data_IF_691533419154
#
_entry.id   IF_691533419154
#
_cell.length_a   1.000
_cell.length_b   1.000
_cell.length_c   1.000
_cell.angle_alpha   90.00
_cell.angle_beta   90.00
_cell.angle_gamma   90.00
#
_symmetry.space_group_name_H-M   'P 1'
#
loop_
_entity.id
_entity.type
_entity.pdbx_description
1 polymer ?
#
# COMPACT_ATOMS: atom_id res chain seq x y z
N UNK A 1 6.24 2.52 -0.57
CA UNK A 1 5.49 0.86 -0.15
C UNK A 1 4.97 1.08 1.44
N UNK A 2 3.70 0.76 1.32
CA UNK A 2 2.84 0.45 2.60
C UNK A 2 2.81 -0.65 2.39
N UNK A 3 2.92 -0.95 4.01
CA UNK A 3 2.54 -2.36 4.61
C UNK A 3 1.90 -2.18 5.77
N UNK A 4 0.94 -3.34 5.64
CA UNK A 4 0.30 -3.52 6.94
C UNK A 4 0.00 -4.59 7.33
N UNK A 5 -0.57 -5.07 8.88
CA UNK A 5 -1.30 -5.73 9.80
C UNK A 5 -2.09 -5.86 10.52
N UNK A 6 -3.39 -6.04 10.00
CA UNK A 6 -4.80 -5.14 10.49
C UNK A 6 -5.11 -6.52 11.21
N UNK A 7 -5.39 -5.92 12.73
CA UNK A 7 -5.88 -6.51 13.53
C UNK A 7 -7.43 -6.85 13.62
N UNK A 8 -7.99 -7.24 12.69
CA UNK A 8 -9.17 -8.04 12.44
C UNK A 8 -10.05 -8.79 13.54
N UNK A 9 -10.84 -8.42 14.10
CA UNK A 9 -12.12 -9.25 14.63
C UNK A 9 -13.48 -8.91 13.85
N UNK A 10 -14.35 -9.92 14.25
CA UNK A 10 -15.30 -10.31 13.77
C UNK A 10 -16.26 -9.24 13.07
N UNK A 11 -16.52 -8.74 11.67
CA UNK A 11 -17.45 -7.86 11.59
C UNK A 11 -16.93 -5.97 11.37
N UNK A 12 -15.44 -6.70 11.75
CA UNK A 12 -14.59 -5.14 11.26
C UNK A 12 -14.56 -4.80 9.56
N UNK A 13 -14.75 -3.75 9.44
CA UNK A 13 -14.65 -3.53 8.01
C UNK A 13 -13.52 -2.19 7.75
N UNK A 14 -12.61 -2.53 7.23
CA UNK A 14 -11.57 -1.41 6.45
C UNK A 14 -11.67 -1.28 5.10
N UNK A 15 -13.33 -0.44 4.18
CA UNK A 15 -13.35 -0.54 3.00
C UNK A 15 -12.97 1.16 2.71
N UNK A 16 -12.91 2.10 3.55
CA UNK A 16 -12.45 3.42 4.15
C UNK A 16 -10.75 3.27 4.00
N UNK A 17 -10.16 2.10 5.00
CA UNK A 17 -8.45 2.31 4.34
C UNK A 17 -8.17 2.47 2.93
N UNK A 18 -8.72 0.96 2.30
CA UNK A 18 -8.62 0.78 1.11
C UNK A 18 -8.59 1.95 -0.05
N UNK A 19 -10.27 2.50 0.18
CA UNK A 19 -10.49 3.88 -0.69
C UNK A 19 -9.63 4.73 -0.52
N UNK A 20 -8.89 5.30 0.89
CA UNK A 20 -7.47 5.99 1.40
C UNK A 20 -6.59 5.53 0.32
N UNK A 21 -6.23 4.30 0.28
CA UNK A 21 -4.79 3.37 -0.47
C UNK A 21 -4.62 4.05 -1.51
N UNK A 22 -5.90 3.66 -1.93
CA UNK A 22 -6.57 4.04 -3.91
C UNK A 22 -6.58 5.62 -4.46
N UNK A 23 -6.44 6.52 -3.46
CA UNK A 23 -6.39 7.50 -3.94
C UNK A 23 -5.15 8.51 -3.33
N UNK A 24 -4.30 7.98 -2.59
CA UNK A 24 -3.27 8.39 -2.08
C UNK A 24 -2.48 9.30 -3.38
N UNK A 25 -1.77 8.49 -4.36
CA UNK A 25 -1.58 8.81 -5.79
C UNK A 25 -1.58 9.03 -7.09
N UNK A 26 -1.42 9.11 -7.82
CA UNK A 26 -1.26 8.91 -9.42
C UNK A 26 -1.69 7.42 -9.60
N UNK A 27 -1.11 6.67 -9.09
CA UNK A 27 -0.79 5.10 -9.39
C UNK A 27 -1.01 4.17 -8.12
N UNK A 28 -1.21 3.02 -8.56
CA UNK A 28 -0.94 1.68 -7.49
C UNK A 28 -0.90 0.64 -7.99
N UNK A 29 -0.19 -0.24 -6.97
CA UNK A 29 0.24 -1.98 -7.07
C UNK A 29 -0.42 -2.36 -5.59
N UNK A 30 -1.28 -3.40 -5.84
CA UNK A 30 -1.69 -4.00 -4.35
C UNK A 30 -2.10 -5.84 -5.16
N UNK A 31 -0.88 -6.12 -5.30
CA UNK A 31 -0.67 -7.96 -5.96
C UNK A 31 -0.38 -8.30 -5.06
N UNK A 32 -0.40 -7.98 -3.69
CA UNK A 32 0.18 -8.25 -2.09
C UNK A 32 -0.77 -8.60 -1.75
N UNK A 33 -0.72 -9.51 -0.47
CA UNK A 33 -1.96 -9.05 0.23
C UNK A 33 -2.18 -7.89 1.15
N UNK A 34 -0.92 -7.83 1.84
CA UNK A 34 -1.03 -6.55 2.62
C UNK A 34 -0.06 -5.61 2.44
N UNK A 35 0.33 -5.37 1.25
CA UNK A 35 1.71 -4.76 0.75
C UNK A 35 0.64 -3.97 -0.19
N UNK A 36 1.04 -2.19 -0.71
CA UNK A 36 0.83 -1.90 -1.23
C UNK A 36 2.17 -0.92 -2.18
N UNK A 37 1.99 -0.71 -3.27
CA UNK A 37 3.12 0.08 -3.84
C UNK A 37 2.13 1.52 -4.93
N UNK A 38 2.61 2.71 -4.39
CA UNK A 38 1.22 3.21 -4.73
C UNK A 38 2.50 5.20 -5.41
N UNK A 39 2.06 5.39 -6.45
CA UNK A 39 3.13 6.25 -6.90
C UNK A 39 2.32 7.63 -6.46
N UNK A 40 3.17 8.25 -5.79
CA UNK A 40 3.17 9.63 -5.17
C UNK A 40 4.17 10.33 -4.95
N UNK A 41 3.64 11.90 -4.99
CA UNK A 41 4.49 13.11 -4.49
C UNK A 41 4.47 13.55 -3.08
N UNK A 42 3.77 12.75 -2.06
CA UNK A 42 3.47 12.89 -0.94
C UNK A 42 4.70 12.16 0.15
N UNK A 43 5.29 12.81 1.20
CA UNK A 43 6.00 11.85 2.15
C UNK A 43 5.18 10.90 3.05
N UNK A 44 6.21 10.12 3.26
CA UNK A 44 5.92 8.68 4.11
C UNK A 44 4.93 9.43 5.65
N UNK A 45 5.41 10.28 6.05
CA UNK A 45 4.69 11.09 7.23
C UNK A 45 3.38 11.06 6.73
N UNK A 46 3.20 12.04 5.66
CA UNK A 46 2.13 12.66 5.34
C UNK A 46 0.76 11.36 5.17
N UNK A 47 1.13 10.55 4.11
CA UNK A 47 0.64 9.00 4.33
C UNK A 47 0.32 8.24 5.50
N UNK A 48 1.12 8.52 6.21
CA UNK A 48 0.72 8.25 7.68
C UNK A 48 -0.41 8.68 8.31
N UNK A 49 0.02 9.67 8.11
CA UNK A 49 -0.99 10.56 8.88
C UNK A 49 -2.22 10.75 8.51
N UNK A 50 -2.31 10.33 6.99
CA UNK A 50 -3.84 10.30 6.17
C UNK A 50 -4.48 8.48 6.53
N UNK A 51 -3.59 7.83 6.48
CA UNK A 51 -4.21 6.11 6.63
C UNK A 51 -4.04 6.15 8.27
N UNK A 52 -3.68 6.55 8.94
CA UNK A 52 -3.91 6.62 10.29
C UNK A 52 -5.13 7.06 10.90
N UNK A 53 -5.90 7.26 10.78
CA UNK A 53 -7.45 8.06 11.01
C UNK A 53 -8.07 6.75 10.64
N UNK A 54 -7.83 5.57 9.95
CA UNK A 54 -8.78 4.74 9.08
C UNK A 54 -8.43 3.43 9.76
N UNK A 55 -7.58 3.34 11.16
CA UNK A 55 -7.21 2.41 11.38
C UNK A 55 -7.73 2.18 12.90
N UNK A 56 -7.39 0.91 13.36
CA UNK A 56 -7.98 0.25 14.47
C UNK A 56 -7.12 -0.02 15.40
N UNK A 57 -7.72 -0.07 16.79
CA UNK A 57 -6.30 -0.47 18.19
C UNK A 57 -6.04 -2.09 17.63
N UNK A 58 -4.65 -1.80 17.84
CA UNK A 58 -3.80 -2.95 17.66
C UNK A 58 -3.55 -3.38 15.77
N UNK A 59 -3.72 -2.60 14.66
CA UNK A 59 -3.35 -2.23 13.58
C UNK A 59 -2.01 -1.58 13.95
N UNK A 60 -1.06 -2.28 13.10
CA UNK A 60 -0.02 -1.57 12.02
C UNK A 60 0.48 -1.33 11.05
N UNK A 61 1.33 -0.37 10.86
CA UNK A 61 1.33 0.25 9.53
C UNK A 61 3.02 0.59 9.53
N UNK A 62 3.42 0.28 7.89
CA UNK A 62 4.57 0.87 7.73
C UNK A 62 4.79 1.79 6.39
N UNK A 63 5.23 2.75 6.40
CA UNK A 63 4.93 3.34 4.85
C UNK A 63 6.54 3.91 4.99
N UNK A 64 7.07 3.26 3.41
CA UNK A 64 8.49 3.91 3.71
C UNK A 64 8.61 4.17 1.93
N UNK A 65 9.72 5.36 1.60
CA UNK A 65 10.10 5.70 0.21
C UNK A 65 11.14 4.44 -0.41
N UNK A 66 10.60 3.86 -1.65
CA UNK A 66 11.73 3.38 -2.09
C UNK A 66 12.05 3.45 -3.29
N UNK A 67 13.63 2.95 -4.16
CA UNK A 67 13.79 2.60 -5.38
C UNK A 67 13.98 1.99 -6.16
N UNK A 68 13.14 1.91 -6.93
CA UNK A 68 12.73 0.37 -7.88
C UNK A 68 14.18 0.02 -8.29
N UNK A 69 15.74 0.60 -8.86
CA UNK A 69 16.36 0.08 -9.20
C UNK A 69 17.03 -1.47 -8.76
N UNK A 70 16.52 -1.77 -7.68
CA UNK A 70 17.15 -2.94 -6.96
C UNK A 70 15.87 -3.73 -6.63
N UNK A 71 14.85 -4.05 -7.43
CA UNK A 71 14.18 -5.35 -7.06
C UNK A 71 14.05 -6.48 -7.80
N UNK A 72 13.49 -7.08 -7.36
CA UNK A 72 13.09 -8.38 -8.30
C UNK A 72 12.06 -9.32 -7.49
N UNK A 73 11.00 -9.97 -8.56
CA UNK A 73 9.42 -10.58 -8.18
C UNK A 73 9.85 -11.75 -9.10
N UNK A 74 8.58 -12.66 -8.54
CA UNK A 74 8.01 -13.34 -9.10
C UNK A 74 7.17 -14.36 -8.61
N UNK A 75 6.17 -14.53 -9.89
CA UNK A 75 4.92 -15.52 -9.46
C UNK A 75 3.60 -14.11 -9.31
N UNK A 76 3.88 -13.17 -10.28
CA UNK A 76 1.95 -12.54 -10.31
C UNK A 76 2.31 -12.52 -11.91
N UNK A 77 1.03 -11.83 -11.88
CA UNK A 77 0.28 -12.22 -13.06
C UNK A 77 0.66 -10.93 -14.11
N UNK A 78 0.44 -11.33 -15.45
CA UNK A 78 1.21 -10.28 -15.96
C UNK A 78 0.89 -8.85 -16.26
N UNK A 79 -0.62 -8.62 -15.35
CA UNK A 79 -1.12 -6.86 -15.10
C UNK A 79 0.10 -6.55 -14.18
N UNK A 80 0.57 -7.08 -13.73
CA UNK A 80 0.81 -6.87 -12.14
C UNK A 80 2.01 -6.71 -12.40
N UNK A 81 3.22 -7.76 -13.08
CA UNK A 81 4.41 -7.39 -13.56
C UNK A 81 4.76 -6.12 -14.37
N UNK A 82 3.50 -5.79 -15.26
CA UNK A 82 3.71 -4.80 -16.17
C UNK A 82 3.85 -3.85 -14.97
N UNK A 83 2.99 -3.22 -14.17
CA UNK A 83 3.16 -2.19 -13.49
C UNK A 83 4.43 -2.36 -12.84
N UNK A 84 4.69 -3.12 -12.56
CA UNK A 84 6.14 -3.44 -12.05
C UNK A 84 7.18 -2.49 -12.47
N UNK A 85 7.36 -3.31 -14.07
CA UNK A 85 7.96 -3.04 -15.18
C UNK A 85 8.26 -1.58 -15.01
N UNK A 86 7.18 -0.41 -15.64
CA UNK A 86 6.63 0.40 -16.15
C UNK A 86 6.97 1.72 -14.97
N UNK A 87 6.93 1.15 -13.20
CA UNK A 87 6.63 2.04 -12.17
C UNK A 87 8.28 1.83 -11.17
N UNK A 88 9.20 0.76 -11.36
CA UNK A 88 9.97 0.69 -10.80
C UNK A 88 11.35 0.93 -11.22
#
# INVERSE_FOLDING_TARGET
>A
MIGYDLHRSTGENYSELFAALESIGSGYWDCLESTWLVTTERTPVQIRDELKQHLKDGDRLLVMRYRGEDAAWLGFKDECQTWLEDNL
#
